data_IF_590593245212
#
_entry.id   IF_590593245212
#
_cell.length_a   1.000
_cell.length_b   1.000
_cell.length_c   1.000
_cell.angle_alpha   90.00
_cell.angle_beta   90.00
_cell.angle_gamma   90.00
#
_symmetry.space_group_name_H-M   'P 1'
#
loop_
_entity.id
_entity.type
_entity.pdbx_description
1 polymer ?
#
# COMPACT_ATOMS: atom_id res chain seq x y z
N UNK A 1 -17.06 20.81 -13.77
CA UNK A 1 -15.80 20.64 -13.73
C UNK A 1 -15.67 18.87 -12.67
N UNK A 2 -14.45 18.17 -13.16
CA UNK A 2 -14.45 16.97 -12.69
C UNK A 2 -13.18 16.81 -11.26
N UNK A 3 -13.20 17.02 -10.28
CA UNK A 3 -11.92 16.71 -9.67
C UNK A 3 -11.56 15.60 -8.73
N UNK A 4 -10.41 14.80 -9.51
CA UNK A 4 -10.27 13.36 -8.82
C UNK A 4 -8.70 13.66 -7.83
N UNK A 5 -9.18 13.00 -7.12
CA UNK A 5 -8.39 13.21 -5.48
C UNK A 5 -8.02 11.50 -5.20
N UNK A 6 -6.17 11.34 -5.86
CA UNK A 6 -5.80 10.48 -5.46
C UNK A 6 -5.17 10.58 -3.50
N UNK A 7 -5.23 9.25 -3.23
CA UNK A 7 -4.31 9.11 -2.23
C UNK A 7 -3.41 8.12 -2.32
N UNK A 8 -2.23 8.09 -2.16
CA UNK A 8 -0.84 7.53 -2.71
C UNK A 8 0.00 7.11 -0.81
N UNK A 9 -0.97 5.86 -0.68
CA UNK A 9 -0.18 5.27 0.61
C UNK A 9 1.26 4.76 0.47
N UNK A 10 1.83 4.56 1.65
CA UNK A 10 3.42 3.93 1.82
C UNK A 10 3.03 2.79 1.65
N UNK A 11 1.88 1.88 1.36
CA UNK A 11 2.18 0.27 0.82
C UNK A 11 1.81 0.72 -0.77
N UNK A 12 1.86 1.47 -1.53
CA UNK A 12 1.81 1.85 -2.89
C UNK A 12 0.24 1.46 -3.60
N UNK A 13 -0.66 1.25 -2.52
CA UNK A 13 -2.24 0.93 -3.13
C UNK A 13 -2.48 2.76 -3.41
N UNK A 14 -3.61 3.15 -4.12
CA UNK A 14 -3.90 4.84 -4.80
C UNK A 14 -5.61 4.46 -4.47
N UNK A 15 -5.79 4.91 -3.36
CA UNK A 15 -7.62 5.43 -3.58
C UNK A 15 -7.39 6.93 -4.28
N UNK A 16 -8.35 6.69 -4.88
CA UNK A 16 -9.40 7.87 -5.75
C UNK A 16 -10.88 8.18 -5.37
N UNK A 17 -11.18 9.48 -5.45
CA UNK A 17 -12.32 10.23 -5.19
C UNK A 17 -12.55 11.07 -5.87
N UNK A 18 -13.78 10.86 -7.02
CA UNK A 18 -14.17 12.11 -7.64
C UNK A 18 -15.33 12.87 -7.54
N UNK A 19 -15.12 13.84 -7.83
CA UNK A 19 -16.12 14.82 -7.22
C UNK A 19 -16.46 15.86 -8.76
N UNK A 20 -17.68 15.97 -8.55
CA UNK A 20 -18.28 16.87 -9.50
C UNK A 20 -18.53 17.99 -8.99
N UNK A 21 -17.56 19.50 -9.13
CA UNK A 21 -17.48 20.42 -8.56
C UNK A 21 -17.65 21.61 -9.67
N UNK A 22 -18.62 22.73 -9.27
CA UNK A 22 -18.57 24.39 -9.77
C UNK A 22 -17.70 24.91 -9.66
N UNK A 23 -16.47 25.44 -10.46
CA UNK A 23 -15.67 26.04 -9.78
C UNK A 23 -15.99 27.44 -10.24
N UNK A 24 -16.61 28.09 -8.96
CA UNK A 24 -16.63 29.83 -8.99
C UNK A 24 -15.13 30.75 -9.05
N UNK A 25 -14.31 29.89 -8.40
CA UNK A 25 -12.74 30.55 -8.54
C UNK A 25 -11.49 29.70 -8.72
N UNK A 26 -10.75 29.72 -8.80
CA UNK A 26 -9.57 28.44 -8.50
C UNK A 26 -8.67 29.01 -7.29
N UNK A 27 -8.88 30.10 -6.84
CA UNK A 27 -7.99 30.30 -5.92
C UNK A 27 -9.20 29.42 -4.46
N UNK A 28 -10.58 29.47 -4.58
CA UNK A 28 -10.84 28.46 -3.72
C UNK A 28 -10.45 27.22 -3.76
N UNK A 29 -10.36 26.70 -4.78
CA UNK A 29 -9.83 25.37 -5.27
C UNK A 29 -8.52 24.91 -4.44
N UNK A 30 -7.80 26.13 -4.85
CA UNK A 30 -6.31 25.82 -4.35
C UNK A 30 -6.53 25.74 -2.55
N UNK A 31 -7.23 26.54 -2.05
CA UNK A 31 -7.94 26.56 -0.74
C UNK A 31 -8.12 25.55 -0.21
N UNK A 32 -9.27 25.16 -0.66
CA UNK A 32 -9.99 23.64 -0.48
C UNK A 32 -8.76 22.68 -0.78
N UNK A 33 -7.82 22.36 -1.29
CA UNK A 33 -6.97 21.03 -1.45
C UNK A 33 -5.68 21.49 -1.36
N UNK A 34 -5.41 22.34 -0.02
CA UNK A 34 -4.17 23.09 0.74
C UNK A 34 -3.51 21.71 1.21
N UNK A 35 -1.98 21.39 0.32
CA UNK A 35 -1.43 20.54 1.25
C UNK A 35 -2.00 19.13 0.27
N UNK A 36 -2.57 19.45 -1.08
CA UNK A 36 -2.58 18.34 -2.09
C UNK A 36 -1.39 18.93 -2.96
N UNK A 37 -1.24 17.64 -3.94
CA UNK A 37 -0.09 18.34 -5.03
C UNK A 37 -1.23 18.30 -6.61
N UNK A 38 -1.15 19.62 -7.07
CA UNK A 38 -1.69 19.43 -8.19
C UNK A 38 -0.22 18.85 -9.32
N UNK A 39 -1.43 17.48 -9.80
CA UNK A 39 -0.59 17.03 -10.84
C UNK A 39 -1.63 17.24 -12.53
N UNK A 40 -2.46 17.13 -12.66
CA UNK A 40 -3.33 17.37 -13.91
C UNK A 40 -4.14 18.96 -13.69
N UNK A 41 -4.25 19.70 -14.90
CA UNK A 41 -5.54 20.67 -15.21
C UNK A 41 -5.44 20.93 -16.05
N UNK A 42 -7.01 20.94 -16.67
CA UNK A 42 -7.40 20.82 -18.12
C UNK A 42 -8.94 21.35 -17.82
N UNK A 43 -9.77 21.37 -19.13
CA UNK A 43 -10.76 21.90 -18.98
C UNK A 43 -12.06 21.39 -18.65
N UNK A 44 -11.64 20.22 -18.62
CA UNK A 44 -12.86 19.01 -17.84
C UNK A 44 -12.38 18.58 -16.56
N UNK A 45 -10.94 18.22 -15.94
CA UNK A 45 -10.45 17.90 -15.03
C UNK A 45 -9.41 18.41 -14.03
N UNK A 46 -9.62 18.28 -12.80
CA UNK A 46 -8.34 18.70 -12.03
C UNK A 46 -8.13 17.18 -11.23
N UNK A 47 -6.83 16.93 -11.62
CA UNK A 47 -6.26 15.89 -10.44
C UNK A 47 -5.19 16.18 -9.55
N UNK A 48 -5.50 16.12 -8.21
CA UNK A 48 -4.76 16.22 -7.29
C UNK A 48 -4.45 14.76 -6.87
N UNK A 49 -3.03 14.99 -6.35
CA UNK A 49 -2.84 14.08 -5.82
C UNK A 49 -2.30 14.01 -4.61
N UNK A 50 -2.17 13.36 -2.99
CA UNK A 50 -1.68 13.46 -1.54
C UNK A 50 -0.80 11.87 -1.27
N UNK A 51 0.19 12.37 -0.99
CA UNK A 51 0.92 11.42 -0.04
C UNK A 51 0.45 10.99 1.44
N UNK A 52 -0.15 10.11 2.03
CA UNK A 52 -0.59 9.08 3.16
C UNK A 52 0.51 8.66 3.64
N UNK A 53 0.74 9.13 4.59
CA UNK A 53 2.12 8.91 5.32
C UNK A 53 1.31 7.60 6.60
N UNK A 54 0.68 6.55 6.09
CA UNK A 54 0.05 5.35 6.41
C UNK A 54 -0.08 4.47 5.58
N UNK A 55 -0.45 3.34 6.32
CA UNK A 55 -1.12 1.93 5.02
C UNK A 55 -2.73 2.05 4.94
N UNK A 56 -3.05 1.58 3.47
CA UNK A 56 -4.24 1.96 2.87
C UNK A 56 -5.06 1.08 4.40
N UNK A 57 -6.36 1.26 3.92
CA UNK A 57 -7.95 1.05 4.69
C UNK A 57 -7.85 -0.66 4.28
N UNK A 58 -7.29 -0.94 2.83
CA UNK A 58 -7.28 -2.07 2.53
C UNK A 58 -6.51 -2.95 3.41
N UNK A 59 -5.06 -2.83 3.13
CA UNK A 59 -4.02 -3.25 4.16
C UNK A 59 -4.44 -3.30 5.95
N UNK A 60 -5.16 -2.20 6.52
CA UNK A 60 -5.55 -2.27 7.60
C UNK A 60 -6.63 -3.30 7.88
N UNK A 61 -7.86 -3.58 6.87
CA UNK A 61 -8.78 -3.95 7.35
C UNK A 61 -8.21 -5.90 7.61
N UNK A 62 -7.55 -6.24 6.25
CA UNK A 62 -7.15 -7.53 5.78
C UNK A 62 -5.99 -8.17 5.36
N UNK A 63 -5.07 -7.19 5.49
CA UNK A 63 -3.97 -7.36 4.84
C UNK A 63 -2.80 -8.81 6.19
N UNK A 64 -2.55 -9.27 5.16
CA UNK A 64 -0.88 -10.05 6.40
C UNK A 64 -0.37 -10.34 5.74
N UNK A 65 1.24 -10.34 6.03
CA UNK A 65 2.33 -11.06 5.08
C UNK A 65 1.94 -12.53 5.11
N UNK A 66 2.98 -13.33 3.95
CA UNK A 66 3.38 -14.47 3.75
C UNK A 66 4.34 -14.55 2.90
N UNK A 67 4.34 -15.96 2.53
CA UNK A 67 5.40 -16.47 1.50
C UNK A 67 4.18 -16.58 0.28
N UNK A 68 4.73 -16.47 -0.92
CA UNK A 68 3.95 -17.12 -2.30
C UNK A 68 4.92 -18.27 -1.94
N UNK A 69 4.24 -19.21 -3.25
CA UNK A 69 4.88 -20.40 -3.43
C UNK A 69 6.41 -20.56 -3.71
N UNK A 70 6.99 -19.42 -4.79
CA UNK A 70 8.26 -19.61 -4.86
C UNK A 70 9.25 -18.69 -3.97
N UNK A 71 8.61 -17.98 -2.47
CA UNK A 71 9.54 -17.72 -1.49
C UNK A 71 9.16 -16.02 -1.34
N UNK A 72 8.59 -15.85 -2.02
CA UNK A 72 8.52 -14.47 -1.97
C UNK A 72 7.71 -13.54 -0.91
N UNK A 73 8.53 -12.89 -0.51
CA UNK A 73 7.67 -12.32 0.84
C UNK A 73 6.21 -11.22 0.11
N UNK A 74 4.97 -11.35 0.40
CA UNK A 74 4.08 -10.59 0.02
C UNK A 74 3.56 -10.17 0.80
N UNK A 75 2.32 -9.55 1.07
CA UNK A 75 1.27 -9.43 1.95
C UNK A 75 -0.07 -9.58 0.89
N UNK A 76 -1.22 -10.36 1.72
CA UNK A 76 -2.31 -11.02 0.70
C UNK A 76 -3.35 -10.14 1.78
N UNK A 77 -4.49 -10.58 0.86
CA UNK A 77 -5.87 -10.06 1.31
C UNK A 77 -6.03 -11.44 1.95
N UNK A 78 -6.06 -11.03 3.27
CA UNK A 78 -6.33 -12.27 4.23
C UNK A 78 -5.26 -12.91 4.26
N UNK A 79 -5.72 -14.44 5.02
CA UNK A 79 -4.69 -14.98 5.44
C UNK A 79 -3.75 -15.51 4.13
N UNK A 80 -2.57 -15.78 4.37
CA UNK A 80 -2.01 -16.55 2.82
C UNK A 80 -2.30 -18.39 2.81
N UNK A 81 -2.14 -18.17 1.51
CA UNK A 81 -3.24 -19.42 1.31
C UNK A 81 -3.42 -19.50 -0.33
N UNK A 82 -3.63 -20.83 -0.45
CA UNK A 82 -3.47 -20.84 -1.82
C UNK A 82 -4.16 -20.44 -3.54
N UNK A 83 -5.21 -19.53 -2.58
CA UNK A 83 -6.11 -18.46 -3.54
C UNK A 83 -6.44 -17.65 -2.76
N UNK A 84 -5.34 -16.48 -2.00
CA UNK A 84 -5.41 -15.63 -1.30
C UNK A 84 -4.69 -14.55 -2.40
N UNK A 85 -5.33 -13.71 -2.77
CA UNK A 85 -5.44 -12.58 -3.60
C UNK A 85 -3.58 -11.68 -2.86
N UNK A 86 -2.74 -11.57 -3.59
CA UNK A 86 -1.37 -10.80 -3.58
C UNK A 86 -1.91 -9.32 -3.53
N UNK A 87 -1.77 -8.64 -2.97
CA UNK A 87 -1.92 -7.26 -2.84
C UNK A 87 -0.78 -6.36 -3.10
N UNK A 88 0.40 -6.57 -2.30
CA UNK A 88 1.74 -6.66 -2.93
C UNK A 88 2.98 -7.56 -2.33
N UNK A 89 3.74 -7.44 -3.80
CA UNK A 89 4.93 -8.44 -3.17
C UNK A 89 6.25 -7.34 -3.23
N UNK A 90 7.57 -8.20 -2.08
CA UNK A 90 8.52 -7.15 -2.13
C UNK A 90 9.39 -7.95 -2.62
N UNK A 91 10.49 -9.14 -2.25
CA UNK A 91 11.36 -9.74 -2.38
C UNK A 91 11.93 -10.80 -2.42
N UNK A 92 11.94 -11.77 -3.03
CA UNK A 92 12.39 -13.30 -2.37
C UNK A 92 13.44 -13.50 -1.10
N UNK A 93 12.81 -14.41 -0.62
CA UNK A 93 13.56 -15.02 0.69
C UNK A 93 14.39 -16.19 0.68
N UNK A 94 15.47 -16.37 1.27
CA UNK A 94 16.28 -17.61 0.99
C UNK A 94 15.75 -17.98 2.17
N UNK A 95 14.92 -19.06 2.09
CA UNK A 95 13.94 -19.68 2.82
C UNK A 95 14.48 -20.48 4.26
N UNK A 96 16.35 -21.10 2.96
CA UNK A 96 17.14 -21.94 4.13
C UNK A 96 18.10 -21.34 5.12
N UNK A 97 17.45 -20.00 5.60
CA UNK A 97 18.39 -18.88 6.18
C UNK A 97 17.44 -18.97 7.18
N UNK A 98 16.37 -18.99 7.28
CA UNK A 98 14.64 -18.80 7.76
C UNK A 98 14.78 -19.53 9.23
N UNK A 99 15.26 -19.54 10.66
CA UNK A 99 15.07 -20.16 11.60
C UNK A 99 13.16 -20.71 11.01
N UNK A 100 13.11 -22.28 11.66
CA UNK A 100 11.68 -22.46 11.21
C UNK A 100 10.52 -21.82 12.35
N UNK A 101 10.46 -21.34 13.51
CA UNK A 101 9.57 -20.47 14.02
C UNK A 101 9.19 -19.44 12.97
N UNK A 102 10.56 -18.65 12.49
CA UNK A 102 10.15 -17.52 11.86
C UNK A 102 9.31 -17.95 10.01
N UNK A 103 9.68 -19.28 9.39
CA UNK A 103 8.66 -20.02 8.61
C UNK A 103 7.34 -19.96 8.93
N UNK A 104 7.22 -20.48 10.10
CA UNK A 104 5.79 -21.04 10.32
C UNK A 104 4.89 -19.47 10.65
N UNK A 105 5.62 -18.37 11.09
CA UNK A 105 4.82 -17.20 11.36
C UNK A 105 4.57 -16.64 9.96
N UNK A 106 5.21 -17.05 9.21
CA UNK A 106 5.00 -16.39 7.62
C UNK A 106 4.10 -16.95 7.03
N UNK A 107 4.17 -18.39 7.02
CA UNK A 107 2.87 -19.07 6.88
C UNK A 107 1.79 -19.46 7.08
N UNK A 108 1.32 -18.92 8.82
CA UNK A 108 0.34 -18.61 9.51
C UNK A 108 -0.20 -17.06 8.96
N UNK A 109 0.67 -16.42 8.80
CA UNK A 109 0.01 -15.31 8.27
C UNK A 109 0.79 -14.56 9.26
N UNK A 110 1.17 -12.85 9.02
CA UNK A 110 1.62 -11.83 10.04
C UNK A 110 0.44 -10.93 9.81
N UNK A 111 -0.21 -10.38 10.60
CA UNK A 111 -1.10 -9.19 10.32
C UNK A 111 -0.58 -8.11 10.21
N UNK A 112 -1.08 -7.01 9.44
CA UNK A 112 -0.61 -5.60 9.20
C UNK A 112 -1.40 -4.47 9.44
N UNK A 113 -1.10 -4.26 10.82
CA UNK A 113 -2.05 -3.29 11.76
C UNK A 113 -2.28 -1.87 11.57
N UNK A 114 -0.67 -1.98 11.15
CA UNK A 114 -0.34 -0.20 11.25
C UNK A 114 0.98 -0.43 10.70
N UNK A 115 0.95 1.17 10.10
CA UNK A 115 2.61 1.31 9.25
C UNK A 115 3.93 0.67 9.66
N UNK A 116 3.76 0.96 11.17
CA UNK A 116 4.51 0.84 12.03
C UNK A 116 4.80 -0.91 11.90
N UNK A 117 4.11 -2.05 11.54
CA UNK A 117 4.18 -2.93 11.92
C UNK A 117 4.42 -3.78 10.57
N UNK A 118 3.93 -2.43 9.27
CA UNK A 118 4.44 -2.76 8.03
C UNK A 118 5.74 -3.27 7.77
N UNK A 119 6.41 -1.79 7.80
CA UNK A 119 8.28 -1.27 7.89
C UNK A 119 8.85 -3.07 8.93
N UNK A 120 8.26 -2.99 10.53
CA UNK A 120 9.14 -4.13 11.24
C UNK A 120 9.34 -4.94 10.37
N UNK A 121 8.17 -5.69 9.91
CA UNK A 121 8.39 -6.95 8.98
C UNK A 121 8.98 -7.02 8.39
N UNK A 122 8.86 -5.79 6.92
CA UNK A 122 9.94 -6.06 5.92
C UNK A 122 11.49 -5.75 6.23
N UNK A 123 11.96 -4.91 7.65
CA UNK A 123 13.41 -4.39 7.66
C UNK A 123 13.55 -5.73 8.70
N UNK A 124 13.01 -6.50 9.24
CA UNK A 124 12.67 -7.76 10.09
C UNK A 124 13.33 -8.88 8.70
N UNK A 125 12.46 -9.06 7.63
CA UNK A 125 12.92 -10.00 6.65
C UNK A 125 13.89 -9.50 5.79
N UNK A 126 14.05 -8.72 5.81
CA UNK A 126 15.32 -8.06 4.33
C UNK A 126 16.58 -8.57 4.38
N UNK A 127 17.29 -8.90 5.74
CA UNK A 127 18.49 -9.67 5.51
C UNK A 127 18.24 -11.07 4.96
N UNK A 128 17.59 -11.51 5.05
CA UNK A 128 17.19 -12.73 4.12
C UNK A 128 16.92 -12.80 2.98
N UNK A 129 16.91 -11.47 2.25
CA UNK A 129 16.44 -11.55 1.06
C UNK A 129 17.38 -12.15 0.13
N UNK A 130 17.18 -12.87 -1.35
CA UNK A 130 17.60 -13.49 -2.15
C UNK A 130 18.45 -12.35 -2.54
N UNK A 131 19.88 -12.03 -2.60
CA UNK A 131 21.13 -11.19 -2.97
C UNK A 131 20.97 -11.73 -4.58
N UNK A 132 20.39 -10.72 -5.62
CA UNK A 132 20.51 -11.56 -7.21
C UNK A 132 22.34 -10.82 -7.61
#
# INVERSE_FOLDING_TARGET
MTILLERIYVDGEVSEEIKQETITSMKDIWKKYEGWQLVNLDDEQIVFQKMVQDISPLLKANGYFGLTKDGTLSIFEGKPGKSSRVIQSFFQLDIKKLESHQQERLKKGIRVISKDRYKEVIEAYRPFAVTQ
#
